data_IF_884112676170
#
_entry.id   IF_884112676170
#
_cell.length_a   1.000
_cell.length_b   1.000
_cell.length_c   1.000
_cell.angle_alpha   90.00
_cell.angle_beta   90.00
_cell.angle_gamma   90.00
#
_symmetry.space_group_name_H-M   'P 1'
#
loop_
_entity.id
_entity.type
_entity.pdbx_description
1 polymer ?
#
# COMPACT_ATOMS: atom_id res chain seq x y z
N UNK A 1 -16.18 13.62 -15.11
CA UNK A 1 -15.28 12.72 -14.60
C UNK A 1 -14.85 13.06 -13.31
N UNK A 2 -15.54 12.71 -12.57
CA UNK A 2 -15.97 12.48 -10.90
C UNK A 2 -15.03 12.24 -9.61
N UNK A 3 -14.41 12.70 -8.90
CA UNK A 3 -13.35 12.52 -8.17
C UNK A 3 -13.94 11.51 -7.13
N UNK A 4 -14.33 10.25 -7.03
CA UNK A 4 -14.19 9.83 -5.58
C UNK A 4 -13.20 9.78 -4.54
N UNK A 5 -13.54 10.69 -3.81
CA UNK A 5 -13.49 11.08 -2.91
C UNK A 5 -14.08 10.39 -1.94
N UNK A 6 -13.37 8.92 -1.96
CA UNK A 6 -14.39 8.18 -1.05
C UNK A 6 -13.89 8.51 0.89
N UNK A 7 -14.70 8.89 1.39
CA UNK A 7 -14.41 8.88 2.88
C UNK A 7 -14.67 7.68 3.96
N UNK A 8 -13.18 7.12 3.19
CA UNK A 8 -12.60 6.00 3.94
C UNK A 8 -11.70 6.72 4.56
N UNK A 9 -11.40 6.90 6.11
CA UNK A 9 -10.61 6.86 7.12
C UNK A 9 -9.33 6.50 6.83
N UNK A 10 -8.19 6.76 5.96
CA UNK A 10 -7.39 5.87 5.44
C UNK A 10 -5.85 6.34 6.65
N UNK A 11 -5.17 5.55 8.12
CA UNK A 11 -4.85 5.69 8.50
C UNK A 11 -2.89 5.80 7.82
N UNK A 12 -2.20 5.81 7.84
CA UNK A 12 -0.96 6.36 7.35
C UNK A 12 0.49 6.24 8.82
N UNK A 13 1.13 5.23 8.35
CA UNK A 13 2.26 5.42 9.24
C UNK A 13 3.46 6.92 8.88
N UNK A 14 3.67 7.57 10.04
CA UNK A 14 4.35 8.68 9.25
C UNK A 14 5.86 9.05 9.74
N UNK A 15 6.33 7.52 10.58
CA UNK A 15 7.18 7.03 10.45
C UNK A 15 7.66 6.03 9.80
N UNK A 16 8.33 6.21 8.64
CA UNK A 16 9.09 4.64 7.56
C UNK A 16 10.02 5.08 6.71
N UNK A 17 10.88 4.35 7.37
CA UNK A 17 12.43 4.31 6.93
C UNK A 17 12.71 3.27 5.27
N UNK A 18 12.51 3.91 4.09
CA UNK A 18 12.67 2.90 2.93
C UNK A 18 14.08 3.08 2.64
N UNK A 19 14.55 1.61 2.45
CA UNK A 19 16.01 1.57 2.28
C UNK A 19 16.19 1.25 0.50
N UNK A 20 16.80 1.74 -0.66
CA UNK A 20 16.79 1.21 -1.90
C UNK A 20 17.96 -0.09 -1.78
N UNK A 21 17.86 -0.85 -2.10
CA UNK A 21 18.59 -1.76 -2.90
C UNK A 21 19.88 -1.25 -3.68
N UNK A 22 19.10 -0.41 -5.04
CA UNK A 22 19.66 0.30 -5.78
C UNK A 22 19.25 1.63 -5.90
N UNK A 23 20.07 2.71 -6.37
CA UNK A 23 19.65 4.21 -6.45
C UNK A 23 19.02 4.05 -8.31
N UNK A 24 19.42 3.19 -8.87
CA UNK A 24 18.69 3.12 -10.25
C UNK A 24 18.76 1.55 -10.79
N UNK A 25 18.21 1.30 -11.97
CA UNK A 25 17.96 0.41 -12.18
C UNK A 25 17.39 -0.11 -14.06
N UNK A 26 17.49 -0.84 -14.61
CA UNK A 26 16.80 -1.08 -16.22
C UNK A 26 15.41 -1.07 -16.15
N UNK A 27 14.69 -2.39 -14.90
CA UNK A 27 13.54 -2.35 -14.76
C UNK A 27 13.45 -2.56 -13.30
N UNK A 28 12.03 -2.61 -12.73
CA UNK A 28 11.56 -2.63 -11.69
C UNK A 28 12.36 -3.73 -10.56
N UNK A 29 13.08 -4.62 -11.11
CA UNK A 29 13.44 -6.01 -10.51
C UNK A 29 14.76 -5.23 -10.07
N UNK A 30 15.35 -4.65 -11.14
CA UNK A 30 16.65 -3.94 -10.55
C UNK A 30 16.74 -2.77 -9.92
N UNK A 31 15.62 -2.22 -9.69
CA UNK A 31 15.58 -1.32 -9.07
C UNK A 31 14.69 -1.47 -7.10
N UNK A 32 14.08 -2.26 -7.37
CA UNK A 32 13.03 -3.01 -5.91
C UNK A 32 13.36 -4.16 -5.28
N UNK A 33 14.12 -5.02 -5.86
CA UNK A 33 14.10 -6.18 -5.09
C UNK A 33 15.55 -6.01 -4.49
N UNK A 34 15.25 -6.94 -3.15
CA UNK A 34 16.30 -6.22 -2.08
C UNK A 34 15.86 -5.29 -1.35
N UNK A 35 15.20 -4.48 -1.45
CA UNK A 35 14.74 -2.81 -0.64
C UNK A 35 14.37 -3.17 0.14
N UNK A 36 14.57 -2.19 1.18
CA UNK A 36 13.68 -2.43 2.92
C UNK A 36 12.75 -1.33 3.24
N UNK A 37 11.88 -1.37 3.99
CA UNK A 37 11.47 -0.89 4.78
C UNK A 37 11.33 -1.42 5.96
N UNK A 38 11.51 -0.01 6.78
CA UNK A 38 10.64 -0.51 8.25
C UNK A 38 10.34 0.78 8.95
N UNK A 39 9.03 0.61 9.60
CA UNK A 39 7.93 1.32 9.84
C UNK A 39 7.66 1.17 11.60
N UNK A 40 8.20 2.22 11.99
CA UNK A 40 7.85 2.18 13.33
C UNK A 40 6.37 2.63 13.94
N UNK A 41 5.82 1.37 14.61
CA UNK A 41 4.47 1.37 14.83
C UNK A 41 3.62 2.32 15.83
N UNK A 42 4.55 3.30 16.42
CA UNK A 42 4.00 4.12 17.53
C UNK A 42 3.39 5.62 16.70
N UNK A 43 4.07 5.63 15.47
CA UNK A 43 3.93 6.82 14.53
C UNK A 43 2.66 6.23 13.74
N UNK A 44 1.54 6.70 14.36
CA UNK A 44 0.00 6.42 12.75
C UNK A 44 -0.34 8.07 12.99
N UNK A 45 -1.13 8.11 11.91
CA UNK A 45 -1.78 9.22 11.47
C UNK A 45 -3.18 8.97 10.76
N UNK A 46 -4.36 8.68 11.69
CA UNK A 46 -5.56 8.61 11.17
C UNK A 46 -6.00 9.89 11.23
N UNK A 47 -5.74 10.95 11.04
CA UNK A 47 -6.85 12.26 11.34
C UNK A 47 -6.78 12.72 12.48
N UNK A 48 -7.23 11.48 13.78
CA UNK A 48 -8.07 11.59 14.44
C UNK A 48 -6.87 11.29 15.98
N UNK A 49 -6.32 12.00 16.81
CA UNK A 49 -5.19 11.53 17.91
C UNK A 49 -5.44 10.65 18.99
N UNK A 50 -6.85 10.92 18.94
CA UNK A 50 -7.78 9.95 20.29
C UNK A 50 -7.58 8.88 19.41
N UNK A 51 -8.16 8.27 18.14
CA UNK A 51 -7.87 6.90 17.83
C UNK A 51 -6.50 6.58 17.72
N UNK A 52 -5.28 7.96 16.80
CA UNK A 52 -4.09 7.00 16.88
C UNK A 52 -3.68 6.73 18.33
N UNK A 53 -3.89 7.17 19.68
CA UNK A 53 -3.60 6.92 21.37
C UNK A 53 -4.32 5.49 20.99
N UNK A 54 -5.42 5.31 20.82
CA UNK A 54 -5.90 3.67 21.10
C UNK A 54 -5.49 3.05 20.29
N UNK A 55 -5.36 2.70 18.90
CA UNK A 55 -4.51 2.56 17.95
C UNK A 55 -3.45 1.93 18.48
N UNK A 56 -2.27 2.90 18.83
CA UNK A 56 -0.94 2.32 19.44
C UNK A 56 -1.17 1.41 21.34
N UNK A 57 -2.02 1.90 21.74
CA UNK A 57 -1.96 1.31 23.02
C UNK A 57 -2.57 -0.19 22.86
N UNK A 58 -3.79 0.13 22.26
CA UNK A 58 -4.52 -1.09 22.35
C UNK A 58 -4.25 -2.33 21.10
N UNK A 59 -3.92 -1.80 20.49
CA UNK A 59 -3.16 -2.64 19.40
C UNK A 59 -1.95 -3.12 18.76
N UNK A 60 -1.20 -1.96 18.35
CA UNK A 60 0.18 -2.33 17.83
C UNK A 60 1.21 -2.06 19.06
N UNK A 61 1.15 -1.70 20.35
CA UNK A 61 1.46 -2.25 21.77
C UNK A 61 1.32 -3.35 22.33
N UNK A 62 0.58 -4.33 21.79
CA UNK A 62 -0.22 -5.76 22.09
C UNK A 62 0.93 -6.65 21.22
N UNK A 63 1.43 -6.16 20.43
CA UNK A 63 2.39 -6.66 19.30
C UNK A 63 3.68 -7.05 20.15
N UNK A 64 4.27 -7.96 19.45
CA UNK A 64 5.72 -8.09 19.96
C UNK A 64 6.76 -7.11 18.86
N UNK A 65 7.91 -6.58 19.40
CA UNK A 65 8.54 -5.67 18.48
C UNK A 65 7.84 -4.16 18.67
N UNK A 66 9.02 -3.14 18.30
CA UNK A 66 8.75 -2.17 17.71
C UNK A 66 8.41 -1.41 16.12
N UNK A 67 8.22 -2.03 15.71
CA UNK A 67 8.65 -2.30 13.77
C UNK A 67 7.75 -3.02 13.10
N UNK A 68 7.21 -2.80 12.02
CA UNK A 68 6.84 -3.78 10.86
C UNK A 68 8.12 -3.34 9.99
N UNK A 69 8.71 -4.82 9.35
CA UNK A 69 9.96 -4.90 8.41
C UNK A 69 9.19 -5.42 7.04
N UNK A 70 10.14 -4.75 6.04
CA UNK A 70 9.17 -5.20 4.89
C UNK A 70 10.53 -5.87 4.03
N UNK A 71 10.90 -6.86 3.19
CA UNK A 71 11.85 -6.81 2.08
C UNK A 71 10.95 -7.01 0.68
N UNK A 72 11.65 -6.19 -0.10
CA UNK A 72 10.98 -6.90 -1.51
C UNK A 72 12.10 -7.76 -2.12
N UNK A 73 10.83 -9.10 -2.33
CA UNK A 73 11.83 -10.66 -2.32
C UNK A 73 11.67 -10.63 -4.52
N UNK A 74 10.72 -10.66 -4.66
CA UNK A 74 10.51 -10.60 -5.97
C UNK A 74 9.79 -9.64 -6.74
N UNK A 75 9.79 -9.53 -8.16
CA UNK A 75 8.69 -8.77 -8.70
C UNK A 75 8.61 -9.56 -10.57
N UNK A 76 7.26 -9.22 -10.71
CA UNK A 76 7.17 -10.53 -11.62
C UNK A 76 5.85 -9.43 -12.81
N UNK A 77 6.40 -8.62 -13.81
CA UNK A 77 5.41 -8.55 -14.99
C UNK A 77 4.35 -9.29 -15.52
N UNK A 78 3.24 -8.65 -15.34
CA UNK A 78 2.32 -9.71 -16.06
C UNK A 78 2.71 -9.70 -17.94
N UNK A 79 2.14 -10.31 -18.57
CA UNK A 79 2.99 -10.50 -19.73
C UNK A 79 1.97 -9.67 -20.54
N UNK A 80 2.87 -9.08 -21.19
CA UNK A 80 1.90 -7.87 -22.48
C UNK A 80 0.66 -8.85 -23.48
N UNK A 81 -0.49 -8.44 -23.64
CA UNK A 81 -0.51 -8.50 -24.87
C UNK A 81 -0.48 -7.06 -25.76
N UNK A 82 -0.30 -7.90 -26.92
CA UNK A 82 0.32 -7.11 -28.24
C UNK A 82 1.98 -6.37 -28.10
N UNK A 83 2.90 -6.92 -27.17
CA UNK A 83 4.02 -6.43 -27.40
C UNK A 83 4.31 -5.32 -26.83
N UNK A 84 3.53 -4.83 -26.16
CA UNK A 84 3.64 -3.55 -25.20
C UNK A 84 4.54 -4.25 -23.91
N UNK A 85 4.63 -3.11 -23.41
CA UNK A 85 5.41 -3.06 -21.92
C UNK A 85 4.28 -3.59 -20.67
N UNK A 86 4.11 -4.52 -20.19
CA UNK A 86 3.31 -4.61 -19.06
C UNK A 86 3.91 -3.79 -17.78
N UNK A 87 2.89 -2.46 -17.31
CA UNK A 87 2.72 -1.89 -16.15
C UNK A 87 2.12 -2.33 -15.32
N UNK A 88 2.12 -3.59 -15.05
CA UNK A 88 1.44 -4.05 -14.35
C UNK A 88 2.10 -5.74 -13.81
N UNK A 89 1.68 -6.18 -12.76
CA UNK A 89 2.34 -7.05 -12.24
C UNK A 89 1.85 -8.16 -10.54
N UNK A 90 2.81 -8.53 -9.88
CA UNK A 90 3.26 -8.81 -9.15
C UNK A 90 4.61 -8.66 -8.01
N UNK A 91 4.52 -8.02 -7.02
CA UNK A 91 5.40 -7.62 -5.95
C UNK A 91 5.11 -8.73 -4.96
N UNK A 92 6.49 -9.36 -4.53
CA UNK A 92 6.41 -10.68 -3.35
C UNK A 92 6.93 -9.67 -2.61
N UNK A 93 6.57 -9.58 -1.20
CA UNK A 93 6.65 -8.61 -0.02
C UNK A 93 7.12 -9.81 1.23
N UNK A 94 8.50 -9.86 1.61
CA UNK A 94 8.77 -10.58 3.09
C UNK A 94 8.07 -9.65 4.10
N UNK A 95 7.13 -9.88 4.72
CA UNK A 95 6.63 -8.88 5.79
C UNK A 95 7.34 -9.54 7.12
N UNK A 96 7.62 -8.81 8.29
CA UNK A 96 7.81 -9.24 9.26
C UNK A 96 6.85 -8.23 10.45
N UNK A 97 6.05 -8.68 11.12
CA UNK A 97 4.97 -8.58 12.20
C UNK A 97 5.05 -9.09 13.52
N UNK A 98 5.21 -8.57 14.66
CA UNK A 98 5.06 -9.63 15.91
C UNK A 98 5.47 -10.91 15.48
N UNK A 99 6.62 -10.93 15.09
CA UNK A 99 7.84 -11.53 15.73
C UNK A 99 7.52 -12.58 14.40
N UNK A 100 6.58 -12.61 13.35
CA UNK A 100 6.31 -13.34 12.61
C UNK A 100 6.64 -12.68 10.69
N UNK A 101 6.94 -13.47 10.06
CA UNK A 101 7.69 -13.48 9.11
C UNK A 101 6.58 -14.45 7.94
N UNK A 102 6.07 -13.59 6.78
CA UNK A 102 5.46 -14.14 5.83
C UNK A 102 5.17 -13.54 4.55
N UNK A 103 5.29 -14.26 3.39
CA UNK A 103 5.72 -13.49 2.26
C UNK A 103 4.37 -13.43 1.50
N UNK A 104 4.19 -11.94 1.66
CA UNK A 104 2.95 -11.11 1.02
C UNK A 104 2.71 -10.84 -0.42
N UNK A 105 2.29 -11.23 -1.38
CA UNK A 105 2.01 -10.79 -2.66
C UNK A 105 1.23 -9.81 -3.00
N UNK A 106 1.53 -9.00 -3.77
CA UNK A 106 1.35 -7.37 -4.02
C UNK A 106 1.07 -7.25 -5.46
N UNK A 107 -0.26 -6.84 -6.34
CA UNK A 107 -0.57 -6.22 -7.10
C UNK A 107 -0.11 -5.03 -7.75
N UNK A 108 0.79 -4.59 -8.75
CA UNK A 108 1.07 -3.04 -8.19
C UNK A 108 0.93 -3.01 -9.87
N UNK A 109 0.98 -1.68 -10.03
CA UNK A 109 0.65 -0.81 -11.14
C UNK A 109 1.29 0.04 -11.15
N UNK A 110 1.78 0.51 -12.32
CA UNK A 110 2.68 1.96 -12.71
C UNK A 110 1.93 2.53 -13.79
N UNK A 111 1.99 3.77 -13.73
CA UNK A 111 1.35 5.35 -14.23
C UNK A 111 2.14 6.69 -14.17
N UNK A 112 2.65 6.73 -15.15
CA UNK A 112 3.31 8.20 -15.18
C UNK A 112 3.81 8.46 -14.10
N UNK A 113 5.27 7.81 -13.61
CA UNK A 113 5.77 8.11 -12.95
C UNK A 113 5.69 7.32 -11.14
N UNK A 114 4.06 7.21 -11.45
CA UNK A 114 3.58 6.53 -10.02
C UNK A 114 3.23 5.33 -9.88
N UNK A 115 4.24 4.43 -9.06
CA UNK A 115 4.05 3.39 -8.47
C UNK A 115 3.31 2.74 -7.62
N UNK A 116 2.22 1.85 -7.75
CA UNK A 116 1.69 1.14 -6.63
C UNK A 116 1.57 0.28 -6.30
N UNK A 117 1.70 -0.58 -5.27
CA UNK A 117 1.46 -2.10 -4.89
C UNK A 117 0.27 -2.12 -3.89
N UNK A 118 -0.37 -3.01 -4.21
CA UNK A 118 -1.37 -3.32 -3.02
C UNK A 118 -2.21 -4.71 -2.88
N UNK A 119 -1.67 -5.35 -1.44
CA UNK A 119 -1.43 -6.52 -0.93
C UNK A 119 -2.65 -6.68 0.46
N UNK A 120 -2.99 -7.92 0.66
CA UNK A 120 -4.21 -7.97 2.11
C UNK A 120 -3.67 -9.03 2.63
N UNK A 121 -3.10 -8.57 3.89
CA UNK A 121 -2.60 -9.79 4.83
C UNK A 121 -3.94 -9.87 6.08
N UNK A 122 -3.92 -11.20 6.43
CA UNK A 122 -4.93 -11.19 7.99
C UNK A 122 -4.11 -11.07 8.96
N UNK A 123 -4.29 -10.55 9.88
CA UNK A 123 -3.67 -10.06 11.17
C UNK A 123 -3.77 -11.44 12.25
N UNK A 124 -4.30 -12.66 11.74
CA UNK A 124 -4.28 -13.70 12.57
C UNK A 124 -2.91 -14.59 11.89
N UNK A 125 -2.77 -14.29 10.66
CA UNK A 125 -1.42 -15.26 10.25
C UNK A 125 0.03 -14.33 10.64
N UNK A 126 -0.36 -13.45 11.50
CA UNK A 126 0.72 -12.79 12.38
C UNK A 126 0.19 -13.10 13.86
N UNK A 127 -0.31 -13.79 14.22
CA UNK A 127 -0.32 -13.80 15.14
C UNK A 127 -1.15 -12.80 16.55
N UNK A 128 -1.67 -12.28 15.42
CA UNK A 128 -2.56 -10.65 15.71
C UNK A 128 -3.54 -11.10 17.02
N UNK A 129 -4.07 -11.82 17.21
CA UNK A 129 -5.55 -12.16 18.13
C UNK A 129 -4.91 -11.80 19.20
N UNK A 130 -4.32 -11.91 19.95
CA UNK A 130 -4.95 -10.72 21.33
C UNK A 130 -4.45 -9.16 21.43
N UNK A 131 -3.86 -8.80 19.92
CA UNK A 131 -3.79 -7.08 19.50
C UNK A 131 -5.39 -6.94 19.03
N UNK A 132 -6.19 -8.02 18.29
CA UNK A 132 -7.21 -7.56 17.77
C UNK A 132 -8.33 -7.68 18.86
N UNK A 133 -8.20 -8.43 19.56
CA UNK A 133 -9.22 -9.03 20.53
C UNK A 133 -8.91 -7.41 21.59
N UNK A 134 -7.88 -7.12 22.05
CA UNK A 134 -7.30 -5.86 22.88
C UNK A 134 -8.44 -4.68 22.71
N UNK A 135 -8.40 -3.98 20.87
CA UNK A 135 -8.96 -3.01 20.53
C UNK A 135 -10.33 -3.36 19.92
N UNK A 136 -10.83 -4.73 20.34
CA UNK A 136 -11.99 -4.46 20.06
C UNK A 136 -12.66 -4.64 21.37
N UNK A 137 -12.49 -5.44 22.42
CA UNK A 137 -13.32 -4.91 23.55
C UNK A 137 -12.64 -3.19 24.11
N UNK A 138 -12.00 -2.38 23.97
CA UNK A 138 -11.89 -1.12 23.70
C UNK A 138 -12.77 -0.13 23.19
N UNK A 139 -13.22 -0.96 22.23
CA UNK A 139 -14.15 -0.16 21.09
C UNK A 139 -15.51 -0.64 20.95
N UNK A 140 -16.03 -1.77 22.02
CA UNK A 140 -16.97 -2.79 21.82
C UNK A 140 -18.28 -1.68 21.87
N UNK A 141 -18.23 -0.76 22.61
CA UNK A 141 -19.49 -0.11 22.55
C UNK A 141 -19.75 0.86 21.64
N UNK A 142 -19.27 1.15 20.80
CA UNK A 142 -19.18 1.60 19.36
C UNK A 142 -19.39 0.92 18.42
N UNK A 143 -18.78 0.21 18.57
CA UNK A 143 -18.86 -1.44 17.10
C UNK A 143 -19.67 -2.62 17.21
N UNK A 144 -20.48 -2.72 18.66
CA UNK A 144 -20.61 -4.66 18.66
C UNK A 144 -20.33 -5.51 18.55
N UNK A 145 -18.62 -4.98 19.14
CA UNK A 145 -17.79 -6.35 18.94
C UNK A 145 -17.41 -6.94 17.63
N UNK A 146 -17.66 -5.99 16.69
CA UNK A 146 -17.20 -6.09 15.22
C UNK A 146 -15.83 -5.78 14.76
N UNK A 147 -14.54 -6.70 14.12
CA UNK A 147 -13.78 -6.99 14.07
C UNK A 147 -13.76 -7.29 12.96
N UNK A 148 -12.86 -6.74 11.78
CA UNK A 148 -11.89 -7.79 10.74
C UNK A 148 -10.18 -7.99 11.17
N UNK A 149 -10.44 -8.78 10.61
CA UNK A 149 -8.53 -9.63 10.52
C UNK A 149 -8.01 -9.04 9.33
N UNK A 150 -8.50 -8.55 8.36
CA UNK A 150 -8.14 -8.74 6.99
C UNK A 150 -7.60 -7.21 7.04
N UNK A 151 -6.63 -7.10 6.26
CA UNK A 151 -6.03 -5.46 6.32
C UNK A 151 -5.53 -5.37 5.09
N UNK A 152 -5.81 -4.34 4.54
CA UNK A 152 -5.24 -3.49 2.71
C UNK A 152 -3.61 -3.20 3.28
N UNK A 153 -3.00 -3.64 3.16
CA UNK A 153 -1.89 -2.73 2.76
C UNK A 153 -0.95 -2.09 1.27
N UNK A 154 -0.56 -1.04 1.60
CA UNK A 154 0.36 -0.52 0.34
C UNK A 154 1.15 0.17 0.07
N UNK A 155 2.38 -0.07 -0.61
CA UNK A 155 3.44 0.70 -1.21
C UNK A 155 3.53 1.68 -2.41
N UNK A 156 3.55 2.84 -1.87
CA UNK A 156 3.70 3.96 -2.91
C UNK A 156 4.90 4.72 -2.98
N UNK A 157 5.41 4.75 -4.19
CA UNK A 157 6.87 5.82 -4.50
C UNK A 157 6.42 6.06 -6.22
N UNK A 158 7.08 7.23 -6.57
CA UNK A 158 7.42 7.73 -7.60
C UNK A 158 8.76 7.35 -7.89
N UNK A 159 8.70 6.60 -9.18
CA UNK A 159 9.66 6.62 -9.87
C UNK A 159 10.07 7.59 -11.11
N UNK A 160 11.18 8.36 -10.92
CA UNK A 160 11.56 9.10 -11.92
C UNK A 160 12.51 8.27 -13.43
N UNK A 161 11.63 7.64 -14.15
CA UNK A 161 12.36 7.27 -15.10
C UNK A 161 12.61 8.79 -16.16
N UNK A 162 13.78 8.23 -16.83
CA UNK A 162 14.37 8.83 -18.21
C UNK A 162 13.49 7.53 -19.29
N UNK A 163 12.46 7.47 -19.99
CA UNK A 163 12.66 6.57 -20.43
C UNK A 163 14.08 6.65 -21.84
N UNK A 164 14.82 6.13 -22.21
CA UNK A 164 15.58 6.37 -23.51
C UNK A 164 14.80 7.12 -24.69
N UNK A 165 15.21 8.32 -24.19
CA UNK A 165 14.77 9.20 -25.80
C UNK A 165 15.16 7.77 -27.40
N UNK A 166 14.86 7.20 -27.32
CA UNK A 166 15.03 6.72 -28.65
C UNK A 166 14.18 7.62 -29.73
N UNK A 167 15.28 8.25 -29.82
CA UNK A 167 15.51 9.20 -31.26
C UNK A 167 15.12 7.18 -32.24
N UNK A 168 13.65 8.00 -32.79
CA UNK A 168 13.44 7.17 -34.35
C UNK A 168 14.45 7.58 -34.91
N UNK A 169 15.66 6.47 -35.21
CA UNK A 169 17.05 7.18 -36.47
C UNK A 169 16.36 6.15 -37.15
N UNK A 170 15.62 6.95 -38.36
CA UNK A 170 15.57 6.59 -39.45
C UNK A 170 16.90 6.03 -40.19
N UNK A 171 17.60 5.49 -40.02
CA UNK A 171 18.56 4.60 -40.55
C UNK A 171 18.68 3.74 -41.22
N UNK A 172 18.91 3.99 -42.69
CA UNK A 172 18.94 3.46 -43.78
C UNK A 172 20.17 1.66 -43.10
N UNK A 173 19.92 0.56 -43.33
CA UNK A 173 20.50 -0.38 -42.84
C UNK A 173 22.18 -0.35 -42.24
N UNK A 174 23.15 0.80 -42.84
CA UNK A 174 24.30 0.41 -42.68
C UNK A 174 24.99 1.16 -41.73
N UNK A 175 23.94 2.18 -40.74
CA UNK A 175 24.55 2.98 -39.83
C UNK A 175 24.55 2.36 -38.34
N UNK A 176 24.11 1.43 -38.12
CA UNK A 176 23.20 1.11 -36.72
C UNK A 176 24.63 0.68 -35.93
N UNK A 177 26.03 0.83 -36.22
CA UNK A 177 27.48 0.56 -35.27
C UNK A 177 27.57 1.39 -34.37
N UNK A 178 27.06 2.86 -34.11
CA UNK A 178 27.76 3.65 -32.67
C UNK A 178 26.23 3.84 -31.52
N UNK A 179 25.48 3.07 -31.39
CA UNK A 179 24.34 3.54 -30.29
C UNK A 179 25.33 3.23 -28.76
N UNK A 180 25.38 3.60 -27.74
CA UNK A 180 26.16 2.71 -26.30
C UNK A 180 25.37 3.27 -25.54
N UNK A 181 24.21 2.85 -24.74
CA UNK A 181 24.10 3.22 -24.01
C UNK A 181 24.13 3.92 -22.25
N UNK A 182 24.13 5.07 -21.70
CA UNK A 182 24.75 5.38 -20.83
C UNK A 182 23.99 5.95 -19.84
N UNK A 183 23.73 5.23 -18.48
CA UNK A 183 22.95 5.10 -16.93
C UNK A 183 22.43 6.41 -16.85
N UNK A 184 21.30 5.72 -15.97
CA UNK A 184 20.44 6.86 -15.17
C UNK A 184 20.80 7.58 -13.69
N UNK A 185 20.78 8.43 -13.42
CA UNK A 185 21.06 8.91 -11.89
C UNK A 185 19.91 10.02 -11.63
N UNK A 186 19.49 9.60 -10.58
CA UNK A 186 18.51 10.83 -10.46
C UNK A 186 18.55 10.62 -8.21
N UNK A 187 19.43 11.65 -7.51
CA UNK A 187 18.88 12.25 -6.33
C UNK A 187 17.30 12.36 -5.83
N UNK A 188 17.04 12.17 -4.66
CA UNK A 188 15.28 12.35 -4.38
C UNK A 188 14.49 11.30 -4.98
N UNK A 189 14.22 10.31 -4.28
CA UNK A 189 13.07 9.28 -4.13
C UNK A 189 12.53 9.82 -3.12
N UNK A 190 10.88 9.62 -3.23
CA UNK A 190 9.77 10.27 -1.85
C UNK A 190 8.83 8.79 -2.10
N UNK A 191 9.46 8.16 -0.66
CA UNK A 191 8.57 6.63 -0.79
C UNK A 191 7.58 6.99 0.24
N UNK A 192 6.33 6.41 0.24
CA UNK A 192 5.01 6.70 1.07
C UNK A 192 4.29 4.97 0.97
N UNK A 193 4.24 4.68 2.57
CA UNK A 193 3.71 3.23 2.72
C UNK A 193 2.64 3.54 3.16
N UNK A 194 1.43 3.29 2.57
CA UNK A 194 -0.09 3.55 3.29
C UNK A 194 -1.03 2.37 3.84
N UNK A 195 -2.08 2.30 4.86
CA UNK A 195 -2.59 1.39 4.81
C UNK A 195 -3.81 1.50 4.16
N UNK A 196 -4.12 1.19 3.00
CA UNK A 196 -5.09 1.22 2.80
C UNK A 196 -6.51 0.54 3.05
N UNK A 197 -7.09 0.70 4.05
CA UNK A 197 -8.17 0.33 4.46
C UNK A 197 -9.47 0.63 4.05
N UNK A 198 -10.40 -0.18 3.36
CA UNK A 198 -11.69 -0.30 2.94
C UNK A 198 -12.45 -0.81 3.49
N UNK A 199 -12.42 -1.52 4.62
CA UNK A 199 -13.10 -2.18 5.43
C UNK A 199 -13.11 -1.56 7.06
N UNK A 200 -12.37 -0.34 7.36
CA UNK A 200 -13.00 -0.07 8.60
C UNK A 200 -13.84 1.57 8.58
N UNK A 201 -15.22 1.42 7.92
CA UNK A 201 -16.28 2.25 7.76
C UNK A 201 -17.40 1.93 7.44
N UNK A 202 -17.49 0.58 6.37
CA UNK A 202 -19.03 0.75 6.02
C UNK A 202 -19.78 -0.59 6.81
N UNK A 203 -19.94 -0.72 8.04
CA UNK A 203 -20.73 -1.97 8.30
C UNK A 203 -21.78 -1.28 9.55
N UNK A 204 -22.52 -0.05 9.24
CA UNK A 204 -23.44 0.94 9.84
C UNK A 204 -23.91 1.59 9.20
N UNK A 205 -24.15 1.91 8.08
CA UNK A 205 -24.64 2.72 6.75
C UNK A 205 -25.33 1.79 6.24
N UNK A 206 -26.04 0.30 6.69
CA UNK A 206 -27.27 -0.03 6.30
C UNK A 206 -28.04 -0.64 7.22
N UNK A 207 -27.31 -0.02 8.43
CA UNK A 207 -28.51 -0.56 9.79
C UNK A 207 -28.89 0.64 10.78
N UNK A 208 -28.43 1.99 10.31
CA UNK A 208 -28.42 3.19 10.40
C UNK A 208 -29.64 4.04 9.96
N UNK A 209 -30.10 3.52 8.81
CA UNK A 209 -30.97 3.91 7.67
C UNK A 209 -32.71 3.36 8.30
N UNK A 210 -32.46 2.68 9.07
CA UNK A 210 -33.95 1.89 9.39
C UNK A 210 -34.61 2.44 10.59
N UNK A 211 -33.80 3.08 11.72
CA UNK A 211 -33.66 3.92 12.86
C UNK A 211 -34.55 5.46 12.47
N UNK A 212 -33.90 6.14 11.36
CA UNK A 212 -35.04 8.08 11.14
C UNK A 212 -36.19 7.27 9.92
N UNK A 213 -36.48 6.11 10.16
CA UNK A 213 -37.72 6.15 9.07
C UNK A 213 -38.70 5.95 9.93
N UNK A 214 -38.88 6.30 11.31
CA UNK A 214 -39.93 7.11 12.29
C UNK A 214 -40.46 8.12 12.47
N UNK A 215 -40.08 8.91 11.35
CA UNK A 215 -40.58 10.64 11.62
C UNK A 215 -40.35 10.78 10.03
N UNK A 216 -41.12 10.40 9.26
CA UNK A 216 -42.25 11.12 8.06
C UNK A 216 -41.35 12.09 7.62
N UNK A 217 -39.96 11.71 6.10
CA UNK A 217 -39.84 12.84 5.62
C UNK A 217 -39.15 11.78 4.15
N UNK A 218 -40.22 12.32 3.23
CA UNK A 218 -39.80 11.50 1.99
C UNK A 218 -38.54 12.31 1.29
N UNK A 219 -37.33 11.53 0.66
CA UNK A 219 -36.44 12.00 0.01
C UNK A 219 -36.24 11.34 -1.12
N UNK A 220 -36.21 10.81 -2.81
CA UNK A 220 -35.77 10.25 -3.75
C UNK A 220 -34.13 10.27 -3.59
N UNK A 221 -33.25 8.84 -3.83
CA UNK A 221 -32.21 8.43 -4.24
C UNK A 221 -31.60 8.62 -5.79
N UNK A 222 -31.03 9.15 -5.62
CA UNK A 222 -30.16 9.04 -7.03
C UNK A 222 -28.36 8.61 -6.75
N UNK A 223 -27.57 7.65 -7.73
CA UNK A 223 -26.61 6.94 -6.90
C UNK A 223 -25.52 7.46 -7.47
#
# INVERSE_FOLDING_TARGET
>A
MESLQNTSQTGAFTSVKYTPNKKSGSNFKELFVGSKVSIDISKIDTKNKGRDKTLVDMFFNQLKGDKIEGIIKDIKADTSKDGKRAYTGTLDVSLTMNEKTLLIPMRYQYKKGDFQAIGTIDLFDFNGNSALASINKSCFKLHGGKTWSDVNIAFRTTIKASLCDVKICNCKKEDCKKCNPKKVDTNTQQNRVEFIDHKLFFSSLKTLFTYLLQKGGSVRAFW
#
